data_IF_591546758783
#
_entry.id   IF_591546758783
#
_cell.length_a   1.000
_cell.length_b   1.000
_cell.length_c   1.000
_cell.angle_alpha   90.00
_cell.angle_beta   90.00
_cell.angle_gamma   90.00
#
_symmetry.space_group_name_H-M   'P 1'
#
loop_
_entity.id
_entity.type
_entity.pdbx_description
1 polymer ?
#
# COMPACT_ATOMS: atom_id res chain seq x y z
N UNK A 1 15.32 -25.19 -3.44
CA UNK A 1 13.70 -25.04 -3.02
C UNK A 1 13.97 -24.05 -4.18
N UNK A 2 13.65 -24.45 -5.94
CA UNK A 2 13.45 -23.30 -6.44
C UNK A 2 12.52 -21.85 -6.67
N UNK A 3 12.49 -21.14 -6.45
CA UNK A 3 11.93 -20.12 -6.36
C UNK A 3 11.46 -19.39 -7.70
N UNK A 4 10.85 -20.30 -8.49
CA UNK A 4 10.53 -19.88 -9.99
C UNK A 4 9.12 -19.34 -9.85
N UNK A 5 8.80 -18.32 -9.80
CA UNK A 5 8.10 -17.73 -10.13
C UNK A 5 7.04 -17.88 -11.46
N UNK A 6 6.04 -18.59 -11.62
CA UNK A 6 5.77 -19.35 -12.80
C UNK A 6 5.44 -17.67 -13.49
N UNK A 7 6.30 -17.39 -14.66
CA UNK A 7 6.09 -16.24 -15.22
C UNK A 7 4.84 -16.43 -15.54
N UNK A 8 4.33 -17.15 -16.51
CA UNK A 8 2.58 -17.68 -16.98
C UNK A 8 1.59 -17.47 -15.85
N UNK A 9 1.68 -17.91 -14.84
CA UNK A 9 0.98 -17.88 -13.11
C UNK A 9 0.88 -16.02 -12.77
N UNK A 10 1.96 -15.72 -13.20
CA UNK A 10 2.41 -13.98 -12.93
C UNK A 10 1.53 -13.43 -13.95
N UNK A 11 1.56 -13.29 -14.95
CA UNK A 11 1.34 -12.88 -16.31
C UNK A 11 -0.39 -12.50 -16.47
N UNK A 12 -0.43 -14.24 -16.03
CA UNK A 12 -2.33 -14.32 -15.73
C UNK A 12 -3.09 -13.50 -14.60
N UNK A 13 -2.27 -13.87 -13.47
CA UNK A 13 -3.10 -12.69 -12.06
C UNK A 13 -2.70 -11.34 -12.73
N UNK A 14 -1.88 -10.68 -13.11
CA UNK A 14 -1.54 -9.42 -14.03
C UNK A 14 -3.18 -8.95 -14.93
N UNK A 15 -3.07 -10.09 -16.08
CA UNK A 15 -3.97 -9.65 -16.64
C UNK A 15 -5.81 -10.06 -16.26
N UNK A 16 -5.41 -10.73 -15.07
CA UNK A 16 -7.02 -10.93 -14.73
C UNK A 16 -7.27 -9.32 -13.90
N UNK A 17 -6.42 -8.79 -13.20
CA UNK A 17 -6.38 -8.08 -12.03
C UNK A 17 -7.19 -6.51 -13.57
N UNK A 18 -6.35 -6.28 -14.40
CA UNK A 18 -6.14 -5.47 -15.23
C UNK A 18 -7.92 -5.12 -15.66
N UNK A 19 -8.12 -6.57 -16.11
CA UNK A 19 -9.34 -6.48 -16.68
C UNK A 19 -10.88 -6.39 -15.60
N UNK A 20 -10.86 -6.57 -14.27
CA UNK A 20 -11.54 -6.55 -13.48
C UNK A 20 -11.73 -4.90 -12.69
N UNK A 21 -9.91 -4.07 -12.77
CA UNK A 21 -10.14 -3.14 -12.48
C UNK A 21 -11.32 -1.75 -12.74
N UNK A 22 -11.81 -1.78 -13.96
CA UNK A 22 -13.40 -1.23 -13.86
C UNK A 22 -14.70 -1.30 -12.97
N UNK A 23 -14.23 -2.48 -12.30
CA UNK A 23 -15.56 -2.73 -11.99
C UNK A 23 -14.59 -3.10 -9.70
N UNK A 24 -13.86 -2.60 -10.07
CA UNK A 24 -13.02 -2.83 -8.68
C UNK A 24 -13.51 -1.40 -7.64
N UNK A 25 -13.49 -1.39 -6.59
CA UNK A 25 -13.04 -0.18 -5.72
C UNK A 25 -12.18 -0.42 -4.40
N UNK A 26 -11.36 0.39 -4.57
CA UNK A 26 -10.40 0.32 -2.71
C UNK A 26 -9.25 -0.96 -3.13
N UNK A 27 -8.89 -0.97 -2.02
CA UNK A 27 -7.78 -1.83 -2.09
C UNK A 27 -7.29 -2.84 -0.55
N UNK A 28 -7.44 -3.63 -0.04
CA UNK A 28 -7.14 -4.44 0.92
C UNK A 28 -5.69 -4.14 1.09
N UNK A 29 -5.15 -3.74 2.43
CA UNK A 29 -4.24 -3.57 2.57
C UNK A 29 -3.11 -4.12 2.64
N UNK A 30 -3.74 -5.77 3.14
CA UNK A 30 -2.56 -7.17 3.57
C UNK A 30 -2.28 -7.80 2.17
N UNK A 31 -3.36 -7.20 0.97
CA UNK A 31 -3.08 -7.76 -0.60
C UNK A 31 -2.12 -6.78 -1.19
N UNK A 32 -1.63 -6.01 -0.96
CA UNK A 32 -0.68 -4.67 -1.06
C UNK A 32 0.76 -5.69 -1.56
N UNK A 33 1.47 -5.94 -2.60
CA UNK A 33 2.62 -6.13 -2.81
C UNK A 33 3.53 -4.94 -3.30
N UNK A 34 4.63 -4.93 -3.32
CA UNK A 34 5.47 -3.63 -3.22
C UNK A 34 4.33 -2.32 -3.44
N UNK A 35 4.47 -2.02 -3.14
CA UNK A 35 3.25 -1.00 -2.60
C UNK A 35 4.08 0.54 -3.00
N UNK A 36 3.52 1.33 -3.96
CA UNK A 36 3.99 2.97 -4.11
C UNK A 36 3.27 3.55 -2.67
N UNK A 37 3.27 4.65 -2.48
CA UNK A 37 2.96 5.64 -1.14
C UNK A 37 1.24 5.75 -1.55
N UNK A 38 0.82 6.14 -3.02
CA UNK A 38 -0.27 6.52 -2.86
C UNK A 38 -1.15 5.36 -3.15
N UNK A 39 -0.74 4.19 -3.44
CA UNK A 39 -1.86 2.79 -3.38
C UNK A 39 -1.97 2.83 -1.55
N UNK A 40 -0.88 3.02 -0.76
CA UNK A 40 -1.19 3.19 0.80
C UNK A 40 -1.90 4.13 0.81
N UNK A 41 -1.97 5.31 0.35
CA UNK A 41 -2.91 6.25 0.55
C UNK A 41 -4.96 5.94 0.25
N UNK A 42 -4.89 5.42 -1.56
CA UNK A 42 -6.16 4.91 -1.37
C UNK A 42 -6.77 3.80 -0.91
N UNK A 43 -5.63 2.87 -0.11
CA UNK A 43 -6.00 1.39 0.67
C UNK A 43 -6.65 2.49 2.19
N UNK A 44 -6.13 3.04 2.68
CA UNK A 44 -6.50 3.72 4.18
C UNK A 44 -7.82 5.00 3.64
N UNK A 45 -7.96 5.29 2.32
CA UNK A 45 -8.70 6.62 2.00
C UNK A 45 -9.26 7.58 3.05
N UNK A 46 -10.06 7.75 3.39
CA UNK A 46 -10.47 8.92 4.65
C UNK A 46 -9.83 8.77 5.58
N UNK A 47 -9.34 7.57 6.21
CA UNK A 47 -8.80 7.31 7.22
C UNK A 47 -7.47 7.65 7.47
N UNK A 48 -6.71 7.94 6.83
CA UNK A 48 -5.54 8.01 6.12
C UNK A 48 -5.26 9.28 7.05
N UNK A 49 -5.68 10.62 7.10
CA UNK A 49 -5.56 11.33 7.94
C UNK A 49 -5.23 11.45 9.30
N UNK A 50 -6.02 10.57 9.96
CA UNK A 50 -6.84 10.23 11.13
C UNK A 50 -5.38 9.50 11.83
N UNK A 51 -5.07 8.12 10.87
CA UNK A 51 -4.19 7.39 11.22
C UNK A 51 -2.43 7.83 11.19
N UNK A 52 -2.21 8.55 10.05
CA UNK A 52 -1.22 10.22 10.41
C UNK A 52 -0.79 10.42 11.68
N UNK A 53 -1.92 11.31 12.30
CA UNK A 53 -2.13 12.17 13.34
C UNK A 53 -1.89 10.95 14.76
N UNK A 54 -2.41 9.37 14.85
CA UNK A 54 -1.86 8.35 15.42
C UNK A 54 -0.52 8.26 15.12
N UNK A 55 -0.39 7.95 14.46
CA UNK A 55 1.47 7.72 13.72
C UNK A 55 2.51 8.59 14.68
N UNK A 56 1.92 9.75 14.14
CA UNK A 56 2.75 11.30 14.86
C UNK A 56 2.53 11.37 16.28
N UNK A 57 1.56 10.81 17.03
CA UNK A 57 1.60 10.58 18.44
C UNK A 57 2.93 9.55 18.53
N UNK A 58 2.58 8.22 18.38
CA UNK A 58 3.04 6.98 18.96
C UNK A 58 4.22 6.51 18.17
N UNK A 59 4.58 7.35 17.09
CA UNK A 59 5.89 6.31 16.33
C UNK A 59 6.50 7.88 15.26
N UNK A 60 6.48 9.08 15.63
CA UNK A 60 6.87 10.19 14.78
C UNK A 60 8.11 9.63 13.87
N UNK A 61 9.02 8.85 14.59
CA UNK A 61 10.42 8.59 14.02
C UNK A 61 10.50 8.09 13.08
N UNK A 62 9.46 7.38 12.70
CA UNK A 62 8.52 6.20 11.86
C UNK A 62 9.64 4.79 12.05
N UNK A 63 9.83 4.69 13.10
CA UNK A 63 10.38 3.65 13.42
C UNK A 63 9.54 2.15 13.08
N UNK A 64 8.53 1.45 13.15
CA UNK A 64 7.84 0.78 12.75
C UNK A 64 7.37 1.26 11.11
N UNK A 65 8.68 0.94 9.85
CA UNK A 65 7.90 1.06 8.85
C UNK A 65 8.49 -0.15 7.73
N UNK A 66 8.39 -1.15 8.05
CA UNK A 66 7.97 -2.56 7.45
C UNK A 66 6.66 -3.05 7.17
N UNK A 67 5.77 -2.35 6.61
CA UNK A 67 3.95 -2.35 6.70
C UNK A 67 4.13 -1.33 5.36
N UNK A 68 2.40 -1.84 5.30
CA UNK A 68 2.00 -0.70 4.60
C UNK A 68 1.68 0.74 5.06
N UNK A 69 2.67 1.49 5.27
CA UNK A 69 3.36 2.51 6.23
C UNK A 69 2.65 3.94 5.69
N UNK A 70 1.98 4.02 6.81
CA UNK A 70 1.49 5.91 6.87
C UNK A 70 2.99 6.66 7.53
N UNK A 71 3.14 7.07 6.39
CA UNK A 71 4.47 8.29 7.01
C UNK A 71 4.20 9.18 8.11
N UNK A 72 4.51 9.53 9.22
CA UNK A 72 4.26 10.51 10.05
C UNK A 72 4.13 11.96 9.44
N UNK A 73 4.87 12.46 8.74
CA UNK A 73 5.27 13.58 7.95
C UNK A 73 4.63 13.38 6.50
N UNK A 74 3.70 14.67 6.19
CA UNK A 74 3.84 14.76 4.52
C UNK A 74 4.51 16.79 4.35
N UNK A 75 4.97 17.08 5.37
CA UNK A 75 5.72 18.38 5.32
C UNK A 75 7.03 18.56 4.75
N UNK A 76 6.88 18.63 3.53
CA UNK A 76 7.72 19.37 2.44
C UNK A 76 7.51 20.53 3.40
N UNK A 77 8.67 21.27 3.83
CA UNK A 77 8.95 22.38 4.17
C UNK A 77 10.06 23.06 3.07
N UNK A 78 8.96 23.15 1.86
CA UNK A 78 9.61 24.04 0.49
C UNK A 78 8.94 24.58 -0.30
#
# INVERSE_FOLDING_TARGET
>A
MEHLRNEEVVRWVQATRDNLQPFAFGVYVNQLGDTSDQLVRSGYGPNYARLMEIKKKYDPNNVLRLNQNIKPDSGSNT
#
